data_IF_194823090134
#
_entry.id   IF_194823090134
#
_cell.length_a   1.000
_cell.length_b   1.000
_cell.length_c   1.000
_cell.angle_alpha   90.00
_cell.angle_beta   90.00
_cell.angle_gamma   90.00
#
_symmetry.space_group_name_H-M   'P 1'
#
loop_
_entity.id
_entity.type
_entity.pdbx_description
1 polymer ?
#
# COMPACT_ATOMS: atom_id res chain seq x y z
N UNK A 1 27.77 7.26 -5.58
CA UNK A 1 26.29 7.16 -4.96
C UNK A 1 26.63 5.39 -5.28
N UNK A 2 26.12 4.72 -4.18
CA UNK A 2 26.04 3.28 -4.79
C UNK A 2 25.49 2.75 -5.24
N UNK A 3 25.21 1.77 -6.19
CA UNK A 3 24.59 1.17 -7.22
C UNK A 3 23.72 0.49 -6.93
N UNK A 4 22.53 0.25 -6.88
CA UNK A 4 21.60 -0.56 -6.20
C UNK A 4 20.05 -1.29 -7.25
N UNK A 5 20.21 -2.43 -7.75
CA UNK A 5 19.36 -2.40 -8.86
C UNK A 5 17.56 -2.66 -8.09
N UNK A 6 17.01 -2.11 -8.60
CA UNK A 6 15.49 -1.53 -8.27
C UNK A 6 14.71 -2.49 -9.35
N UNK A 7 14.41 -4.29 -8.63
CA UNK A 7 13.55 -4.99 -9.51
C UNK A 7 11.95 -4.30 -10.21
N UNK A 8 11.59 -3.54 -9.19
CA UNK A 8 10.35 -3.07 -10.07
C UNK A 8 10.04 -2.14 -10.67
N UNK A 9 11.40 -1.42 -11.58
CA UNK A 9 11.90 -1.10 -12.49
C UNK A 9 12.29 -1.23 -12.84
N UNK A 10 13.09 -2.68 -13.52
CA UNK A 10 14.05 -3.23 -13.98
C UNK A 10 15.31 -2.91 -14.84
N UNK A 11 15.72 -2.59 -13.69
CA UNK A 11 17.65 -1.60 -13.98
C UNK A 11 17.92 -1.18 -12.61
N UNK A 12 19.71 -1.00 -12.49
CA UNK A 12 20.20 -0.53 -11.47
C UNK A 12 20.13 1.02 -11.74
N UNK A 13 20.04 1.63 -10.64
CA UNK A 13 20.22 3.28 -10.05
C UNK A 13 20.91 3.36 -9.34
N UNK A 14 21.28 4.70 -9.38
CA UNK A 14 22.37 5.13 -8.25
C UNK A 14 21.43 5.49 -6.83
N UNK A 15 21.83 5.51 -5.67
CA UNK A 15 20.96 5.98 -4.31
C UNK A 15 22.03 6.52 -3.85
N UNK A 16 21.81 7.88 -3.08
CA UNK A 16 23.03 8.31 -1.85
C UNK A 16 23.14 7.62 -0.83
N UNK A 17 22.58 6.60 -0.64
CA UNK A 17 22.60 5.88 1.00
C UNK A 17 23.19 4.97 0.79
N UNK A 18 24.07 4.09 1.44
CA UNK A 18 24.57 3.05 1.24
C UNK A 18 24.69 2.13 2.99
N UNK A 19 23.15 1.48 3.06
CA UNK A 19 23.02 1.02 3.90
C UNK A 19 23.15 -0.43 4.02
N UNK A 20 23.07 -1.18 4.62
CA UNK A 20 22.78 -3.09 4.45
C UNK A 20 21.72 -3.18 4.17
N UNK A 21 21.45 -4.23 3.30
CA UNK A 21 19.78 -4.56 2.97
C UNK A 21 19.14 -4.81 4.12
N UNK A 22 17.99 -4.82 4.71
CA UNK A 22 17.92 -5.16 5.86
C UNK A 22 17.72 -6.79 5.69
N UNK A 23 17.30 -7.81 7.01
CA UNK A 23 17.26 -9.15 7.12
C UNK A 23 16.28 -9.65 6.58
N UNK A 24 14.83 -9.05 6.29
CA UNK A 24 13.55 -9.16 5.69
C UNK A 24 13.01 -7.75 5.93
N UNK A 25 11.90 -7.43 5.06
CA UNK A 25 11.39 -6.40 4.03
C UNK A 25 9.95 -6.34 5.09
N UNK A 26 9.51 -5.70 5.75
CA UNK A 26 7.95 -5.41 5.94
C UNK A 26 7.52 -4.86 4.68
N UNK A 27 6.20 -5.55 4.58
CA UNK A 27 5.17 -5.23 3.37
C UNK A 27 4.46 -5.64 3.66
N UNK A 28 3.25 -5.08 2.66
CA UNK A 28 1.83 -5.02 2.48
C UNK A 28 0.76 -5.66 1.23
N UNK A 29 0.09 -5.86 1.46
CA UNK A 29 -0.45 -6.41 0.07
C UNK A 29 -2.17 -5.67 0.12
N UNK A 30 -2.70 -5.03 -0.59
CA UNK A 30 -4.23 -4.37 -0.39
C UNK A 30 -4.71 -4.80 -1.42
N UNK A 31 -5.98 -5.36 -0.93
CA UNK A 31 -7.10 -5.47 -2.54
C UNK A 31 -7.69 -4.52 -2.92
N UNK A 32 -7.46 -3.60 -3.68
CA UNK A 32 -8.44 -2.48 -3.98
C UNK A 32 -9.89 -3.03 -4.81
N UNK A 33 -10.11 -4.31 -4.69
CA UNK A 33 -11.30 -4.57 -5.54
C UNK A 33 -11.95 -4.77 -4.28
N UNK A 34 -11.42 -5.18 -3.04
CA UNK A 34 -12.55 -5.27 -1.43
C UNK A 34 -12.35 -3.90 -1.01
N UNK A 35 -12.00 -3.23 -1.29
CA UNK A 35 -11.79 -1.75 -0.08
C UNK A 35 -13.37 -1.38 -0.63
N UNK A 36 -13.92 -0.65 0.86
CA UNK A 36 -15.10 -0.09 1.20
C UNK A 36 -15.10 1.29 1.49
N UNK A 37 -13.64 1.86 1.27
CA UNK A 37 -13.67 3.16 1.84
C UNK A 37 -13.75 3.39 3.39
N UNK A 38 -14.21 2.71 4.22
CA UNK A 38 -15.08 2.58 5.41
C UNK A 38 -14.24 3.45 6.41
N UNK A 39 -13.05 4.13 6.08
CA UNK A 39 -12.04 5.05 7.07
C UNK A 39 -11.95 4.06 8.48
N UNK A 40 -11.80 2.82 8.47
CA UNK A 40 -11.80 2.81 10.06
C UNK A 40 -10.40 2.61 10.33
N UNK A 41 -9.50 1.87 9.05
CA UNK A 41 -7.97 1.90 9.40
C UNK A 41 -7.42 3.26 9.59
N UNK A 42 -8.19 4.07 9.20
CA UNK A 42 -7.78 5.72 9.01
C UNK A 42 -7.75 6.16 10.34
N UNK A 43 -8.94 5.93 11.12
CA UNK A 43 -9.24 6.23 12.45
C UNK A 43 -8.71 5.31 13.33
N UNK A 44 -8.44 4.05 13.11
CA UNK A 44 -7.33 3.14 14.07
C UNK A 44 -5.70 3.68 14.15
N UNK A 45 -5.59 4.06 12.93
CA UNK A 45 -3.95 4.51 13.27
C UNK A 45 -4.30 6.01 13.52
N UNK A 46 -5.18 6.90 13.72
CA UNK A 46 -5.21 8.29 13.85
C UNK A 46 -4.94 8.13 15.55
N UNK A 47 -6.32 7.75 16.24
CA UNK A 47 -6.97 7.28 17.64
C UNK A 47 -5.25 7.01 18.10
N UNK A 48 -4.69 5.42 17.47
CA UNK A 48 -3.24 5.19 18.23
C UNK A 48 -2.43 6.03 18.34
N UNK A 49 -1.84 6.87 17.40
CA UNK A 49 -0.73 7.27 16.91
C UNK A 49 -0.55 8.65 16.70
N UNK A 50 -1.63 8.98 16.51
CA UNK A 50 -1.63 10.89 15.73
C UNK A 50 -2.74 11.34 16.18
N UNK A 51 -2.99 11.19 17.77
CA UNK A 51 -3.70 11.69 18.37
C UNK A 51 -3.53 13.08 19.37
N UNK A 52 -1.99 13.56 19.08
CA UNK A 52 -1.26 14.54 20.19
C UNK A 52 -1.47 15.78 19.27
N UNK A 53 -0.81 16.54 20.21
CA UNK A 53 -0.61 18.42 19.96
C UNK A 53 0.27 18.32 18.59
N UNK A 54 -0.49 18.92 17.38
CA UNK A 54 0.07 19.63 16.40
C UNK A 54 0.16 18.12 15.30
N UNK A 55 -0.98 17.38 15.67
CA UNK A 55 -1.01 15.87 15.03
C UNK A 55 -2.04 15.64 14.40
N UNK A 56 -3.18 16.92 14.42
CA UNK A 56 -4.91 17.00 13.88
C UNK A 56 -4.93 16.75 12.51
N UNK A 57 -3.87 17.39 11.67
CA UNK A 57 -3.90 17.28 10.56
C UNK A 57 -3.56 15.73 9.78
N UNK A 58 -2.56 15.24 10.66
CA UNK A 58 -1.90 13.83 10.36
C UNK A 58 -2.31 12.94 10.17
N UNK A 59 -2.19 12.24 9.16
CA UNK A 59 -3.41 10.65 8.88
C UNK A 59 -1.93 9.88 8.26
N UNK A 60 -1.20 9.06 8.77
CA UNK A 60 -0.50 8.16 8.23
C UNK A 60 -1.09 7.27 7.87
N UNK A 61 -2.22 6.49 7.84
CA UNK A 61 -3.29 6.10 7.15
C UNK A 61 -4.33 7.16 6.60
N UNK A 62 -4.24 6.78 5.42
CA UNK A 62 -5.50 7.37 4.83
C UNK A 62 -5.88 6.92 3.59
N UNK A 63 -7.43 6.87 3.30
CA UNK A 63 -8.37 6.46 2.04
C UNK A 63 -9.12 7.34 0.94
N UNK A 64 -8.41 7.34 0.12
CA UNK A 64 -8.79 8.54 -1.10
C UNK A 64 -9.65 7.73 -2.08
N UNK A 65 -10.33 8.39 -2.79
CA UNK A 65 -11.41 7.96 -3.82
C UNK A 65 -10.54 8.53 -5.45
N UNK A 66 -10.21 7.51 -6.02
CA UNK A 66 -9.95 7.45 -7.10
C UNK A 66 -10.77 7.93 -8.07
N UNK A 67 -10.81 8.31 -9.34
CA UNK A 67 -9.88 9.48 -9.62
C UNK A 67 -9.17 10.87 -9.03
N UNK A 68 -10.38 11.65 -8.25
CA UNK A 68 -9.99 12.57 -8.14
C UNK A 68 -9.28 13.27 -6.55
N UNK A 69 -9.67 12.71 -5.57
CA UNK A 69 -9.27 12.41 -4.36
C UNK A 69 -7.60 12.52 -4.17
N UNK A 70 -7.19 13.06 -2.91
CA UNK A 70 -6.14 12.55 -2.65
C UNK A 70 -5.39 13.29 -1.60
N UNK A 71 -4.58 12.84 -0.58
CA UNK A 71 -4.24 13.74 0.65
C UNK A 71 -2.69 13.41 0.69
N UNK A 72 -1.82 14.59 0.65
CA UNK A 72 -2.73 16.27 0.30
C UNK A 72 -3.31 16.24 -0.32
N UNK A 73 -3.88 17.02 -0.69
CA UNK A 73 -4.39 17.48 -2.04
C UNK A 73 -3.39 17.25 -3.09
N UNK A 74 -3.53 16.90 -4.56
CA UNK A 74 -2.49 16.66 -5.31
C UNK A 74 -1.17 16.49 -5.24
N UNK A 75 -0.71 15.17 -4.26
CA UNK A 75 0.13 14.80 -4.00
C UNK A 75 1.34 14.10 -4.87
N UNK A 76 0.05 13.54 -5.66
CA UNK A 76 0.57 12.62 -7.00
C UNK A 76 0.79 13.70 -8.31
N UNK A 77 -0.22 14.15 -8.53
CA UNK A 77 -0.24 15.27 -9.79
C UNK A 77 0.15 15.88 -10.01
N UNK A 78 0.73 17.23 -8.99
CA UNK A 78 2.04 17.97 -9.03
C UNK A 78 3.09 17.28 -9.10
N UNK A 79 3.70 16.46 -8.70
CA UNK A 79 5.18 15.35 -9.18
C UNK A 79 5.06 15.04 -10.60
N UNK A 80 3.75 14.03 -10.69
CA UNK A 80 3.50 13.35 -12.47
C UNK A 80 3.83 15.02 -13.38
N UNK A 81 3.13 15.97 -13.49
CA UNK A 81 3.15 16.95 -14.12
C UNK A 81 4.56 17.24 -14.54
N UNK A 82 5.28 17.60 -13.11
CA UNK A 82 6.68 17.74 -13.33
C UNK A 82 7.64 16.50 -13.62
N UNK A 83 7.56 15.17 -13.77
CA UNK A 83 8.20 14.80 -14.02
C UNK A 83 7.97 13.86 -15.63
N UNK A 84 6.31 14.49 -16.05
CA UNK A 84 6.20 13.90 -17.68
C UNK A 84 5.58 11.95 -17.39
N UNK A 85 5.16 11.94 -18.45
CA UNK A 85 4.65 10.91 -18.73
C UNK A 85 5.93 9.74 -18.13
N UNK A 86 5.91 8.42 -17.68
CA UNK A 86 6.60 7.38 -17.49
C UNK A 86 6.78 6.26 -18.80
N UNK A 87 7.61 6.10 -19.04
CA UNK A 87 8.13 5.19 -20.70
C UNK A 87 8.92 4.37 -20.09
N UNK A 88 8.38 3.00 -20.60
CA UNK A 88 8.63 1.44 -19.95
C UNK A 88 9.11 1.11 -21.76
N UNK A 89 9.66 0.17 -21.83
CA UNK A 89 10.54 -0.78 -22.83
C UNK A 89 10.31 -1.93 -22.19
N UNK A 90 8.75 -2.65 -22.20
CA UNK A 90 8.69 -3.88 -21.41
C UNK A 90 8.12 -3.80 -20.01
N UNK A 91 9.18 -4.55 -18.90
CA UNK A 91 9.18 -4.24 -18.21
C UNK A 91 10.35 -3.06 -17.05
N UNK A 92 10.72 -2.40 -18.34
CA UNK A 92 12.40 -1.57 -17.89
C UNK A 92 11.56 -0.68 -18.17
N UNK A 93 11.85 0.26 -16.60
CA UNK A 93 11.80 1.97 -17.02
C UNK A 93 12.93 2.65 -17.90
N UNK A 94 12.02 3.12 -18.64
CA UNK A 94 13.29 3.76 -20.02
C UNK A 94 13.36 5.43 -18.87
N UNK A 95 12.27 6.19 -18.54
CA UNK A 95 12.24 7.54 -18.04
C UNK A 95 12.89 7.83 -16.69
N UNK A 96 13.05 8.68 -16.47
CA UNK A 96 14.57 9.21 -15.22
C UNK A 96 13.75 9.02 -13.77
N UNK A 97 14.11 8.54 -13.46
CA UNK A 97 13.28 8.53 -11.34
C UNK A 97 13.64 9.78 -11.23
N UNK A 98 13.06 10.26 -9.93
CA UNK A 98 13.37 10.93 -8.92
C UNK A 98 14.34 11.47 -8.38
N UNK A 99 15.73 10.23 -8.59
CA UNK A 99 16.65 10.41 -8.19
C UNK A 99 17.51 10.65 -9.13
N UNK A 100 17.39 11.18 -10.08
CA UNK A 100 18.14 11.06 -11.46
C UNK A 100 17.23 12.50 -11.96
N UNK A 101 16.65 13.25 -11.85
CA UNK A 101 16.06 14.53 -12.37
C UNK A 101 17.19 15.54 -12.38
N UNK A 102 17.84 15.83 -11.20
CA UNK A 102 18.74 16.57 -11.33
C UNK A 102 19.48 16.95 -12.79
N UNK A 103 19.82 17.85 -12.71
CA UNK A 103 20.50 18.40 -14.25
C UNK A 103 21.97 19.33 -13.81
N UNK A 104 22.89 19.21 -14.22
CA UNK A 104 24.19 19.81 -13.42
C UNK A 104 25.57 19.44 -13.26
N UNK A 105 26.21 19.92 -12.83
CA UNK A 105 27.96 19.34 -12.56
C UNK A 105 27.98 18.90 -10.99
N UNK A 106 26.19 18.74 -10.22
CA UNK A 106 25.74 18.87 -8.75
C UNK A 106 25.25 17.60 -8.69
N UNK A 107 24.37 16.90 -9.84
CA UNK A 107 23.00 16.08 -10.05
C UNK A 107 23.57 14.72 -9.11
N UNK A 108 24.88 14.57 -8.72
CA UNK A 108 25.03 13.46 -8.06
C UNK A 108 24.97 13.56 -6.52
N UNK A 109 24.39 14.99 -6.30
CA UNK A 109 25.02 15.22 -4.88
C UNK A 109 23.17 16.25 -4.55
N UNK A 110 22.72 16.05 -5.38
CA UNK A 110 21.20 17.27 -4.89
C UNK A 110 19.79 16.01 -4.21
N UNK A 111 19.40 16.33 -3.38
CA UNK A 111 18.34 15.60 -3.05
C UNK A 111 17.33 15.28 -3.79
N UNK A 112 16.47 13.62 -3.89
CA UNK A 112 15.69 13.57 -4.58
C UNK A 112 14.60 14.63 -5.14
N UNK A 113 14.13 14.80 -6.08
CA UNK A 113 13.34 15.44 -7.08
C UNK A 113 12.14 15.38 -6.16
N UNK A 114 11.10 16.65 -6.19
CA UNK A 114 9.99 16.41 -5.26
C UNK A 114 9.69 17.89 -4.92
N UNK A 115 8.32 17.76 -4.37
CA UNK A 115 7.66 19.24 -4.24
C UNK A 115 7.14 19.18 -2.86
N UNK A 116 7.41 20.57 -1.70
CA UNK A 116 6.71 20.51 -0.36
C UNK A 116 4.60 21.13 -0.98
N UNK A 117 4.06 20.30 -0.35
CA UNK A 117 2.66 20.63 -0.36
C UNK A 117 2.49 22.07 0.55
N UNK A 118 1.64 22.63 0.37
CA UNK A 118 0.85 23.98 1.04
C UNK A 118 0.43 23.33 2.67
N UNK A 119 0.46 24.22 3.25
CA UNK A 119 -0.57 24.00 4.49
C UNK A 119 -2.13 23.60 4.32
N UNK A 120 -2.84 24.39 3.12
CA UNK A 120 -4.20 24.48 2.94
C UNK A 120 -4.18 22.88 2.39
N UNK A 121 -3.19 22.15 1.55
CA UNK A 121 -3.38 21.10 1.10
C UNK A 121 -3.83 19.96 2.24
N UNK A 122 -3.61 20.12 3.57
CA UNK A 122 -4.02 19.49 4.23
C UNK A 122 -5.23 19.53 5.06
N UNK A 123 -5.35 20.58 4.51
CA UNK A 123 -7.15 21.15 5.48
C UNK A 123 -8.56 19.89 5.38
N UNK A 124 -8.07 18.78 4.42
CA UNK A 124 -9.32 18.29 4.46
C UNK A 124 -8.85 17.04 3.74
N UNK A 125 -9.14 15.73 4.70
CA UNK A 125 -8.31 14.78 4.59
C UNK A 125 -8.90 13.60 3.74
N UNK A 126 -10.06 14.16 2.76
CA UNK A 126 -10.71 13.53 2.35
C UNK A 126 -12.05 13.94 1.44
N UNK A 127 -11.15 14.88 0.48
CA UNK A 127 -11.49 15.99 -0.49
C UNK A 127 -12.20 14.54 -1.49
N UNK A 128 -12.77 14.52 -2.29
CA UNK A 128 -13.64 14.10 -3.34
C UNK A 128 -13.53 12.41 -2.93
N UNK A 129 -14.48 12.11 -2.14
CA UNK A 129 -15.00 11.22 -1.52
C UNK A 129 -16.30 10.53 -2.83
N UNK A 130 -15.68 9.65 -3.06
CA UNK A 130 -16.55 9.03 -4.20
C UNK A 130 -17.73 10.11 -5.47
N UNK A 131 -16.07 10.87 -5.45
CA UNK A 131 -16.31 11.57 -6.63
C UNK A 131 -16.25 11.01 -8.01
N UNK A 132 -17.08 10.83 -8.78
CA UNK A 132 -17.03 10.06 -10.02
C UNK A 132 -16.81 10.53 -11.45
N UNK A 133 -16.37 9.72 -12.16
CA UNK A 133 -15.64 10.38 -13.26
C UNK A 133 -16.57 11.18 -14.32
N UNK A 134 -17.86 11.44 -14.58
CA UNK A 134 -19.00 12.10 -14.78
C UNK A 134 -20.07 12.38 -14.17
N UNK A 135 -20.62 12.92 -14.73
CA UNK A 135 -22.13 13.13 -14.34
C UNK A 135 -23.38 12.22 -14.61
N UNK A 136 -24.16 11.72 -14.26
CA UNK A 136 -25.45 10.41 -14.05
C UNK A 136 -26.75 11.21 -14.96
N UNK A 137 -27.25 11.40 -16.36
CA UNK A 137 -27.61 12.04 -16.70
C UNK A 137 -29.33 11.61 -16.17
N UNK A 138 -30.21 12.60 -16.04
CA UNK A 138 -31.71 11.59 -16.01
C UNK A 138 -32.52 10.91 -16.35
N UNK A 139 -32.61 10.18 -16.62
CA UNK A 139 -32.84 8.65 -16.82
C UNK A 139 -32.01 7.86 -17.28
N UNK A 140 -30.69 8.15 -16.91
CA UNK A 140 -29.70 7.33 -17.13
C UNK A 140 -30.13 5.83 -15.92
N UNK A 141 -29.65 4.84 -16.39
CA UNK A 141 -30.39 3.34 -15.92
C UNK A 141 -28.60 2.57 -16.21
N UNK A 142 -28.45 1.55 -15.67
CA UNK A 142 -27.39 0.65 -15.74
C UNK A 142 -27.62 -0.35 -16.99
N UNK A 143 -27.25 0.03 -18.11
CA UNK A 143 -27.26 -0.95 -19.20
C UNK A 143 -26.27 -2.06 -19.15
N UNK A 144 -25.49 -2.14 -18.43
CA UNK A 144 -24.49 -3.62 -18.33
C UNK A 144 -22.99 -3.26 -18.53
N UNK A 145 -22.52 -1.48 -19.33
CA UNK A 145 -21.37 -0.83 -19.59
C UNK A 145 -21.73 0.58 -18.70
N UNK A 146 -20.84 0.46 -17.56
CA UNK A 146 -20.91 1.57 -17.41
C UNK A 146 -19.69 2.79 -17.11
N UNK A 147 -19.61 3.82 -17.96
CA UNK A 147 -18.31 4.26 -18.01
C UNK A 147 -17.51 4.81 -17.12
N UNK A 148 -18.84 5.42 -15.86
CA UNK A 148 -18.26 6.02 -14.98
C UNK A 148 -17.55 4.98 -13.89
N UNK A 149 -16.66 5.36 -13.60
CA UNK A 149 -15.87 4.38 -12.33
C UNK A 149 -14.90 5.79 -11.40
N UNK A 150 -15.26 4.65 -10.21
CA UNK A 150 -14.18 5.25 -9.02
C UNK A 150 -13.95 4.01 -8.11
N UNK A 151 -12.49 3.81 -7.54
CA UNK A 151 -12.32 3.00 -6.59
C UNK A 151 -11.48 3.93 -5.75
N UNK A 152 -11.32 2.83 -4.23
CA UNK A 152 -10.72 3.47 -3.41
C UNK A 152 -8.80 3.10 -3.26
N UNK A 153 -8.20 4.15 -2.67
CA UNK A 153 -7.06 3.96 -3.06
C UNK A 153 -6.47 3.96 -1.51
N UNK A 154 -6.36 3.20 -0.19
CA UNK A 154 -5.66 3.11 1.04
C UNK A 154 -4.36 3.79 0.82
N UNK A 155 -3.60 4.76 1.70
CA UNK A 155 -2.02 4.74 1.49
C UNK A 155 -1.71 4.83 3.20
N UNK A 156 -0.56 3.60 3.23
CA UNK A 156 0.54 4.29 4.46
C UNK A 156 1.75 4.59 3.84
N UNK A 157 2.81 4.83 4.47
CA UNK A 157 4.10 5.16 4.19
C UNK A 157 4.70 3.08 3.61
N UNK A 158 5.29 3.46 2.40
CA UNK A 158 5.90 2.72 1.89
C UNK A 158 6.96 1.44 1.94
N UNK A 159 7.53 2.36 3.14
CA UNK A 159 8.83 1.27 3.85
C UNK A 159 10.04 0.99 2.60
N UNK A 160 10.06 2.50 1.73
CA UNK A 160 11.07 1.76 0.49
C UNK A 160 12.31 1.48 0.88
N UNK A 161 12.65 0.59 0.07
CA UNK A 161 13.66 -0.32 -0.30
C UNK A 161 15.19 1.45 -0.42
N UNK A 162 14.61 1.97 -1.34
CA UNK A 162 15.24 3.43 -1.52
C UNK A 162 14.21 4.65 -0.77
N UNK A 163 14.31 4.83 0.35
CA UNK A 163 13.46 6.07 0.75
C UNK A 163 14.43 7.34 0.35
N UNK A 164 13.15 7.82 -0.60
CA UNK A 164 14.02 9.12 -0.87
C UNK A 164 13.57 10.47 -0.02
N UNK A 165 12.95 10.00 1.62
CA UNK A 165 12.94 10.58 2.97
C UNK A 165 14.36 10.90 3.71
N UNK A 166 15.03 9.45 3.52
CA UNK A 166 16.09 9.33 3.87
C UNK A 166 17.52 9.97 3.08
N UNK A 167 17.24 9.70 1.85
CA UNK A 167 18.71 10.41 0.71
C UNK A 167 18.00 11.86 1.27
N UNK A 168 17.24 12.66 1.40
CA UNK A 168 16.55 14.18 1.40
C UNK A 168 17.42 14.82 2.62
N UNK A 169 17.38 13.30 3.90
CA UNK A 169 17.56 14.74 5.43
C UNK A 169 18.97 14.86 5.81
N UNK A 170 19.17 16.25 5.57
CA UNK A 170 20.39 16.43 5.85
C UNK A 170 20.96 16.27 7.24
N UNK A 171 20.20 16.15 8.32
CA UNK A 171 20.62 15.54 9.66
C UNK A 171 21.00 13.76 9.77
N UNK A 172 20.67 12.97 8.85
CA UNK A 172 20.20 11.87 8.61
C UNK A 172 19.62 11.19 9.94
N UNK A 173 18.66 12.04 10.54
CA UNK A 173 17.58 11.31 11.28
C UNK A 173 16.61 10.97 10.93
N UNK A 174 16.47 10.43 9.53
CA UNK A 174 15.78 9.21 9.03
C UNK A 174 16.47 8.21 8.55
N UNK A 175 16.43 6.72 9.19
CA UNK A 175 17.23 5.57 9.03
C UNK A 175 15.71 4.28 9.15
N UNK A 176 16.77 3.31 8.22
CA UNK A 176 15.82 2.07 7.47
C UNK A 176 16.21 1.27 8.47
N UNK A 177 15.52 0.49 9.57
CA UNK A 177 15.54 -0.49 10.43
C UNK A 177 16.50 -1.98 9.56
N UNK A 178 17.34 -2.19 10.12
CA UNK A 178 18.05 -3.64 9.47
C UNK A 178 17.36 -5.16 10.02
N UNK A 179 16.73 -5.03 10.75
CA UNK A 179 15.67 -6.44 11.37
C UNK A 179 14.17 -6.66 10.15
N UNK A 180 13.80 -5.08 10.08
CA UNK A 180 12.64 -5.48 9.62
C UNK A 180 12.77 -4.59 8.23
N UNK A 181 13.29 -3.58 7.86
CA UNK A 181 13.50 -2.55 6.65
C UNK A 181 11.90 -1.42 7.18
N UNK A 182 11.64 -1.37 8.43
CA UNK A 182 11.03 -0.13 8.84
C UNK A 182 11.65 0.94 8.63
N UNK A 183 11.25 2.30 8.11
CA UNK A 183 11.76 3.35 8.45
C UNK A 183 11.17 4.30 9.08
N UNK A 184 11.69 4.83 9.85
CA UNK A 184 11.92 5.63 11.09
C UNK A 184 12.44 6.79 10.72
N UNK A 185 12.03 7.94 11.56
CA UNK A 185 12.26 9.44 11.97
C UNK A 185 12.59 9.43 13.61
N UNK A 186 14.00 9.59 13.83
CA UNK A 186 14.37 9.72 14.72
C UNK A 186 14.21 11.38 15.16
N UNK A 187 13.47 11.00 16.32
CA UNK A 187 12.30 12.26 17.11
C UNK A 187 13.22 13.08 17.52
N UNK A 188 14.23 12.51 18.30
CA UNK A 188 15.55 13.39 19.45
C UNK A 188 16.39 14.13 18.56
N UNK A 189 17.00 13.65 17.17
CA UNK A 189 17.69 13.92 16.09
C UNK A 189 16.80 14.98 15.08
N UNK A 190 15.61 14.73 15.19
CA UNK A 190 15.45 15.98 14.03
C UNK A 190 14.74 17.36 14.22
N UNK A 191 15.27 17.78 13.41
CA UNK A 191 15.45 19.34 13.21
C UNK A 191 14.24 20.57 12.64
N UNK A 192 13.60 19.62 11.96
CA UNK A 192 12.48 20.15 10.87
C UNK A 192 12.55 20.23 9.49
N UNK A 193 13.80 19.97 9.21
CA UNK A 193 14.13 21.00 7.97
C UNK A 193 13.42 20.64 6.59
N UNK A 194 12.24 19.79 6.95
CA UNK A 194 11.16 19.02 5.71
C UNK A 194 11.53 18.87 4.19
N UNK A 195 12.72 18.45 4.38
CA UNK A 195 13.51 18.09 3.34
C UNK A 195 12.71 16.68 3.39
N UNK A 196 12.54 15.57 3.80
CA UNK A 196 12.01 14.68 3.83
C UNK A 196 10.48 14.95 3.14
N UNK A 197 9.66 15.71 3.93
CA UNK A 197 8.11 15.52 3.33
C UNK A 197 8.17 16.74 2.03
N UNK A 198 9.19 17.35 1.47
CA UNK A 198 9.22 17.58 -0.24
C UNK A 198 9.89 16.78 -0.90
N UNK A 199 10.72 15.69 -0.37
CA UNK A 199 11.33 14.50 -1.44
C UNK A 199 10.31 13.19 -1.54
N UNK A 200 10.10 12.75 -0.77
CA UNK A 200 8.97 11.93 -0.22
C UNK A 200 7.67 11.70 -1.72
N UNK A 201 8.11 11.48 -2.59
CA UNK A 201 6.55 11.33 -3.46
C UNK A 201 5.53 10.60 -3.29
N UNK A 202 5.19 10.32 -2.20
CA UNK A 202 3.97 9.82 -1.62
C UNK A 202 3.82 10.63 -0.37
N UNK A 203 4.16 11.88 -0.05
CA UNK A 203 3.76 12.21 1.10
C UNK A 203 3.53 12.10 1.97
N UNK A 204 4.28 10.78 2.74
CA UNK A 204 3.91 10.16 3.69
C UNK A 204 4.77 10.35 5.08
N UNK A 205 5.62 11.61 4.70
CA UNK A 205 6.07 12.28 5.83
C UNK A 205 5.69 13.57 6.05
N UNK A 206 4.84 13.78 7.11
CA UNK A 206 4.54 14.93 7.60
C UNK A 206 5.06 15.96 8.48
N UNK A 207 5.21 17.06 8.61
CA UNK A 207 5.56 18.31 9.61
C UNK A 207 4.46 18.61 10.70
N UNK A 208 5.23 18.39 12.10
CA UNK A 208 4.18 18.78 13.52
C UNK A 208 5.01 20.14 13.67
N UNK A 209 3.66 21.48 13.02
CA UNK A 209 4.00 22.61 13.37
C UNK A 209 4.05 22.84 14.95
N UNK A 210 3.79 22.13 15.84
CA UNK A 210 3.84 21.77 17.75
C UNK A 210 5.29 21.58 18.06
N UNK A 211 5.69 20.54 17.96
CA UNK A 211 6.59 20.02 18.34
C UNK A 211 7.77 20.21 17.36
N UNK A 212 7.73 20.93 15.87
CA UNK A 212 8.79 21.25 15.07
C UNK A 212 9.65 20.26 14.41
N UNK A 213 8.96 18.98 14.59
CA UNK A 213 9.75 17.81 13.79
C UNK A 213 8.93 17.19 13.06
N UNK A 214 9.89 16.72 12.11
CA UNK A 214 9.00 15.30 11.11
C UNK A 214 7.99 14.05 11.54
N UNK A 215 7.09 13.64 11.31
CA UNK A 215 6.92 12.40 11.88
C UNK A 215 6.10 11.88 10.54
N UNK A 216 5.99 10.25 10.76
CA UNK A 216 5.66 9.26 9.89
C UNK A 216 4.99 8.36 10.23
N UNK A 217 4.25 7.32 9.56
CA UNK A 217 4.00 5.93 9.70
C UNK A 217 4.99 5.27 10.30
N UNK A 218 4.96 4.77 11.28
CA UNK A 218 6.05 3.84 12.15
C UNK A 218 6.22 1.97 11.80
N UNK A 219 5.10 1.92 11.06
CA UNK A 219 5.06 0.54 9.93
C UNK A 219 4.43 -0.41 12.13
N UNK A 220 3.80 0.46 13.03
CA UNK A 220 3.55 -0.06 14.31
C UNK A 220 4.51 -1.32 14.22
N UNK A 221 6.03 -0.45 14.67
CA UNK A 221 6.86 -1.25 14.92
C UNK A 221 6.67 -2.12 16.29
N UNK A 222 6.19 -1.70 17.32
CA UNK A 222 5.89 -2.32 18.52
C UNK A 222 4.90 -3.77 18.17
N UNK A 223 4.25 -3.51 17.73
CA UNK A 223 3.75 -5.05 17.33
C UNK A 223 4.00 -5.95 16.14
N UNK A 224 4.79 -4.87 15.07
CA UNK A 224 5.20 -5.89 14.58
C UNK A 224 6.72 -6.53 15.21
N UNK A 225 7.37 -6.33 16.25
CA UNK A 225 8.01 -6.67 17.11
C UNK A 225 7.64 -7.97 18.24
N UNK A 226 6.38 -7.71 18.04
CA UNK A 226 5.33 -8.78 18.96
C UNK A 226 4.62 -9.80 17.93
N UNK A 227 5.18 -9.84 16.75
CA UNK A 227 4.40 -10.77 15.94
C UNK A 227 2.93 -10.20 15.33
N UNK A 228 2.84 -9.17 15.98
CA UNK A 228 1.14 -8.90 15.08
C UNK A 228 1.35 -8.19 14.03
N UNK A 229 0.43 -8.04 13.43
CA UNK A 229 -0.43 -7.29 12.06
C UNK A 229 -0.34 -5.98 12.78
N UNK A 230 0.09 -4.81 11.49
CA UNK A 230 -0.44 -3.56 11.98
C UNK A 230 -1.77 -3.03 12.24
N UNK A 231 -2.04 -2.19 13.06
CA UNK A 231 -3.51 -1.86 13.13
C UNK A 231 -4.47 -1.34 12.34
N UNK A 232 -4.00 -0.76 11.76
CA UNK A 232 -4.65 -0.49 9.85
C UNK A 232 -5.06 -1.94 9.53
N UNK A 233 -4.00 -2.81 9.38
CA UNK A 233 -4.33 -4.41 8.86
C UNK A 233 -5.82 -4.53 9.57
N UNK A 234 -5.28 -5.14 11.24
CA UNK A 234 -6.38 -5.66 11.70
C UNK A 234 -7.98 -5.06 11.65
N UNK A 235 -7.38 -3.81 12.14
CA UNK A 235 -9.15 -2.97 11.91
C UNK A 235 -9.44 -3.38 10.79
N UNK A 236 -8.86 -3.72 9.49
CA UNK A 236 -9.80 -3.49 8.08
C UNK A 236 -11.12 -4.48 7.97
N UNK A 237 -12.18 -3.76 8.00
CA UNK A 237 -13.43 -4.32 7.79
C UNK A 237 -13.34 -5.05 6.69
N UNK A 238 -13.50 -4.36 5.48
CA UNK A 238 -12.86 -5.03 3.91
C UNK A 238 -12.05 -6.17 4.01
N UNK A 239 -11.41 -6.53 5.08
CA UNK A 239 -10.36 -7.70 4.66
C UNK A 239 -9.44 -7.13 3.46
N UNK A 240 -9.06 -6.33 3.24
CA UNK A 240 -8.39 -5.98 2.31
C UNK A 240 -6.80 -6.21 2.26
N UNK A 241 -6.41 -6.41 3.25
CA UNK A 241 -4.56 -5.81 3.92
C UNK A 241 -4.40 -7.45 4.53
N UNK A 242 -3.29 -7.74 3.94
CA UNK A 242 -2.19 -8.69 4.74
C UNK A 242 -0.71 -8.02 4.57
N UNK A 243 -0.43 -8.35 6.03
CA UNK A 243 0.80 -7.53 6.18
C UNK A 243 2.03 -8.73 7.30
N UNK A 244 3.25 -8.34 6.54
CA UNK A 244 4.27 -9.46 6.84
C UNK A 244 5.79 -9.05 6.58
N UNK A 245 6.51 -10.08 6.20
CA UNK A 245 7.87 -10.17 5.38
C UNK A 245 8.30 -10.17 3.71
N UNK A 246 8.38 -9.50 3.00
CA UNK A 246 9.34 -10.25 1.52
C UNK A 246 10.80 -10.92 2.09
N UNK A 247 11.23 -11.57 1.03
CA UNK A 247 12.37 -12.61 1.49
C UNK A 247 13.40 -11.15 1.20
N UNK A 248 13.96 -11.01 1.64
CA UNK A 248 15.27 -9.98 0.99
C UNK A 248 16.66 -10.88 0.49
N UNK A 249 17.15 -11.62 0.97
CA UNK A 249 18.25 -12.51 1.44
C UNK A 249 18.18 -13.79 0.73
N UNK A 250 17.91 -13.96 -0.72
CA UNK A 250 17.79 -15.21 -1.55
C UNK A 250 16.68 -14.92 -2.32
N UNK A 251 16.07 -16.31 -3.00
CA UNK A 251 14.98 -16.07 -3.85
C UNK A 251 13.50 -16.37 -3.26
N UNK A 252 12.77 -15.76 -3.94
CA UNK A 252 11.09 -15.53 -3.28
C UNK A 252 10.58 -17.02 -2.60
N UNK A 253 10.47 -17.13 -1.82
CA UNK A 253 9.99 -18.51 -0.84
C UNK A 253 7.97 -18.83 -1.58
N UNK A 254 7.46 -19.76 -2.09
CA UNK A 254 6.28 -19.92 -2.72
C UNK A 254 5.85 -20.22 -1.31
N UNK A 255 6.11 -20.73 -0.28
CA UNK A 255 5.36 -20.81 1.34
C UNK A 255 4.75 -19.95 2.03
N UNK A 256 5.70 -18.54 1.16
CA UNK A 256 5.48 -17.17 2.08
C UNK A 256 4.38 -16.38 1.16
N UNK A 257 3.20 -15.97 2.18
CA UNK A 257 1.93 -15.48 1.43
C UNK A 257 2.59 -13.76 0.79
N UNK A 258 3.51 -13.65 0.91
CA UNK A 258 3.85 -11.86 0.43
C UNK A 258 4.42 -11.90 -0.86
N UNK A 259 5.70 -12.78 -0.50
CA UNK A 259 6.26 -13.30 -1.49
C UNK A 259 6.18 -13.82 -2.78
N UNK A 260 4.95 -14.76 -2.45
CA UNK A 260 3.92 -15.66 -3.18
C UNK A 260 2.84 -14.75 -4.16
N UNK A 261 2.48 -13.55 -3.79
CA UNK A 261 1.61 -12.59 -3.92
C UNK A 261 2.11 -11.42 -4.90
N UNK A 262 3.19 -11.11 -4.31
CA UNK A 262 4.14 -9.99 -5.02
C UNK A 262 5.28 -10.58 -6.00
N UNK A 263 6.15 -11.59 -5.61
CA UNK A 263 7.44 -11.71 -6.25
C UNK A 263 7.01 -12.65 -7.90
N UNK A 264 6.02 -13.89 -6.84
CA UNK A 264 6.38 -14.91 -7.57
C UNK A 264 4.55 -14.85 -9.15
N UNK A 265 3.71 -14.63 -8.23
CA UNK A 265 2.49 -14.39 -9.16
C UNK A 265 2.41 -13.01 -9.71
N UNK A 266 2.99 -12.40 -8.83
CA UNK A 266 3.11 -10.94 -9.34
C UNK A 266 1.26 -10.57 -9.24
N UNK A 267 0.56 -10.90 -8.90
CA UNK A 267 -0.76 -9.90 -8.52
C UNK A 267 -0.78 -8.87 -7.92
N UNK A 268 -0.22 -8.93 -6.93
CA UNK A 268 -0.63 -7.02 -6.06
C UNK A 268 1.23 -6.30 -6.96
N UNK A 269 0.83 -5.17 -7.30
CA UNK A 269 1.47 -4.47 -8.13
C UNK A 269 1.80 -3.08 -7.37
N UNK A 270 3.25 -2.57 -6.98
CA UNK A 270 4.36 -1.62 -6.23
C UNK A 270 3.11 -0.10 -6.80
N UNK A 271 2.76 0.53 -6.21
CA UNK A 271 1.95 2.11 -6.45
C UNK A 271 3.01 3.13 -6.86
N UNK A 272 3.42 3.59 -8.21
CA UNK A 272 4.08 4.43 -8.70
C UNK A 272 5.55 4.17 -8.82
N UNK A 273 6.03 3.06 -9.31
CA UNK A 273 7.10 2.42 -9.23
C UNK A 273 8.03 3.50 -10.04
N UNK A 274 7.79 4.04 -11.06
CA UNK A 274 8.72 5.03 -11.87
C UNK A 274 9.26 5.89 -10.72
N UNK A 275 8.47 6.16 -9.67
CA UNK A 275 9.62 6.72 -8.78
C UNK A 275 11.09 6.19 -8.62
N UNK A 276 10.82 5.27 -8.70
CA UNK A 276 12.10 4.69 -8.34
C UNK A 276 13.01 4.34 -6.49
N UNK A 277 11.51 4.63 -5.57
CA UNK A 277 12.19 4.06 -4.08
C UNK A 277 11.74 2.75 -3.77
N UNK A 278 11.51 2.02 -4.73
CA UNK A 278 10.80 0.39 -4.65
C UNK A 278 10.13 0.19 -3.31
N UNK A 279 9.23 0.99 -3.71
CA UNK A 279 7.75 0.53 -2.20
C UNK A 279 7.29 -0.73 -1.64
N UNK A 280 7.26 -1.12 -0.55
CA UNK A 280 6.82 -2.21 -0.23
C UNK A 280 5.42 -2.14 0.43
N UNK A 281 4.51 -1.66 -0.25
CA UNK A 281 3.31 -1.97 -0.30
C UNK A 281 2.22 -1.88 -1.31
N UNK A 282 1.87 -2.40 -1.69
CA UNK A 282 1.28 -3.73 -3.11
C UNK A 282 0.20 -3.57 -3.31
N UNK A 283 -0.82 -3.43 -4.52
CA UNK A 283 -2.14 -3.20 -4.52
C UNK A 283 -2.12 -4.37 -5.58
N UNK A 284 -3.74 -5.27 -5.40
CA UNK A 284 -4.03 -5.69 -6.21
C UNK A 284 -5.32 -5.24 -7.03
N UNK A 285 -4.76 -4.47 -8.63
CA UNK A 285 -5.39 -3.41 -8.55
C UNK A 285 -7.16 -3.63 -9.20
N UNK A 286 -7.75 -2.85 -8.92
CA UNK A 286 -9.21 -3.36 -9.23
C UNK A 286 -9.60 -3.44 -11.04
N UNK A 287 -10.47 -4.91 -10.88
CA UNK A 287 -10.70 -4.96 -12.17
C UNK A 287 -11.98 -4.14 -13.13
N UNK A 288 -12.48 -3.31 -12.64
CA UNK A 288 -13.20 -2.21 -13.41
C UNK A 288 -12.90 -1.15 -13.64
N UNK A 289 -11.50 -0.70 -13.56
CA UNK A 289 -11.20 0.39 -13.24
C UNK A 289 -10.06 0.50 -14.83
N UNK A 290 -10.41 1.42 -15.83
CA UNK A 290 -9.18 1.65 -16.73
C UNK A 290 -8.31 1.29 -16.99
N UNK A 291 -7.73 0.09 -18.02
CA UNK A 291 -6.44 -0.49 -17.70
C UNK A 291 -5.68 0.49 -18.02
N UNK A 292 -5.56 1.96 -18.64
CA UNK A 292 -4.86 2.99 -18.92
C UNK A 292 -4.10 3.81 -17.35
N UNK A 293 -5.37 4.15 -17.06
CA UNK A 293 -5.25 4.78 -15.50
C UNK A 293 -4.86 4.08 -14.60
N UNK A 294 -4.73 2.70 -14.79
CA UNK A 294 -4.06 1.75 -13.77
C UNK A 294 -2.48 1.16 -13.77
N UNK A 295 -1.78 1.48 -15.15
CA UNK A 295 -1.26 1.61 -15.63
C UNK A 295 -0.15 2.64 -15.45
N UNK A 296 -0.54 3.92 -15.24
CA UNK A 296 -0.15 5.24 -14.54
C UNK A 296 0.34 4.84 -12.94
N UNK A 297 -0.71 4.09 -12.38
CA UNK A 297 -0.41 4.14 -11.00
C UNK A 297 0.44 2.38 -10.58
N UNK A 298 0.35 1.17 -11.40
CA UNK A 298 0.93 0.22 -11.31
C UNK A 298 2.03 -0.06 -12.05
N UNK A 299 2.27 0.46 -13.01
CA UNK A 299 3.21 0.09 -14.05
C UNK A 299 2.42 -1.02 -15.10
N UNK A 300 3.49 -1.71 -15.70
CA UNK A 300 2.86 -2.49 -17.06
C UNK A 300 2.52 -3.89 -16.58
N UNK A 301 2.22 -3.74 -15.63
CA UNK A 301 2.06 -5.73 -15.16
C UNK A 301 0.44 -5.55 -15.03
N UNK A 302 -0.19 -4.61 -14.70
CA UNK A 302 -1.63 -4.27 -14.63
C UNK A 302 -2.09 -5.47 -15.66
N UNK A 303 -2.48 -5.45 -16.49
CA UNK A 303 -2.98 -6.59 -17.43
C UNK A 303 -2.79 -7.95 -16.95
N UNK A 304 -1.48 -8.43 -16.52
CA UNK A 304 -1.41 -9.85 -15.73
C UNK A 304 -2.33 -9.66 -14.87
N UNK A 305 -2.42 -8.87 -13.98
CA UNK A 305 -2.79 -9.22 -12.79
C UNK A 305 -4.06 -8.75 -12.56
N UNK A 306 -5.12 -8.01 -13.22
CA UNK A 306 -6.10 -8.52 -13.79
C UNK A 306 -6.31 -10.07 -14.55
N UNK A 307 -5.87 -10.59 -15.18
CA UNK A 307 -6.01 -11.53 -15.96
C UNK A 307 -5.82 -13.10 -14.90
N UNK A 308 -4.97 -12.54 -13.94
CA UNK A 308 -5.19 -14.12 -12.66
C UNK A 308 -6.32 -13.54 -11.45
N UNK A 309 -6.16 -12.12 -10.86
CA UNK A 309 -7.64 -11.85 -10.18
C UNK A 309 -9.23 -12.38 -11.01
N UNK A 310 -9.54 -12.17 -11.94
CA UNK A 310 -10.56 -12.92 -12.66
C UNK A 310 -10.45 -14.50 -12.59
N UNK A 311 -9.40 -14.85 -12.57
CA UNK A 311 -9.18 -16.21 -13.04
C UNK A 311 -8.87 -17.14 -11.71
N UNK A 312 -8.91 -16.34 -10.76
CA UNK A 312 -8.61 -16.83 -8.72
C UNK A 312 -9.35 -17.99 -8.97
N UNK A 313 -10.95 -18.36 -9.42
CA UNK A 313 -11.39 -19.49 -9.04
C UNK A 313 -11.44 -20.57 -9.88
N UNK A 314 -10.29 -20.41 -10.94
CA UNK A 314 -9.44 -22.05 -10.90
C UNK A 314 -8.50 -22.14 -10.30
N UNK A 315 -7.48 -20.95 -9.62
CA UNK A 315 -6.58 -21.34 -8.84
C UNK A 315 -6.32 -20.89 -7.30
N UNK A 316 -6.90 -22.66 -7.13
CA UNK A 316 -6.98 -22.94 -5.16
C UNK A 316 -5.84 -22.60 -4.56
N UNK A 317 -4.26 -22.14 -5.52
CA UNK A 317 -3.72 -21.73 -3.98
C UNK A 317 -3.86 -20.72 -4.36
N UNK A 318 -3.62 -19.66 -4.76
CA UNK A 318 -3.62 -18.33 -4.99
C UNK A 318 -5.16 -17.98 -4.02
N UNK A 319 -5.80 -18.63 -4.56
CA UNK A 319 -7.65 -17.95 -4.14
C UNK A 319 -7.74 -18.34 -2.18
N UNK A 320 -7.20 -19.68 -1.98
CA UNK A 320 -6.64 -19.78 -0.43
C UNK A 320 -5.65 -19.08 0.05
N UNK A 321 -4.50 -18.27 -0.57
CA UNK A 321 -3.56 -17.00 -0.22
C UNK A 321 -4.14 -16.27 0.21
N UNK A 322 -5.22 -15.32 -0.74
CA UNK A 322 -5.83 -14.12 -0.42
C UNK A 322 -7.15 -14.60 0.76
N UNK A 323 -7.59 -15.69 0.49
CA UNK A 323 -8.84 -15.88 1.94
C UNK A 323 -7.88 -15.61 3.48
N UNK A 324 -6.71 -15.90 3.58
CA UNK A 324 -6.08 -15.46 4.87
C UNK A 324 -5.96 -14.01 4.91
N UNK A 325 -6.59 -12.97 4.51
CA UNK A 325 -6.69 -11.83 4.42
C UNK A 325 -7.69 -11.67 5.66
N UNK A 326 -7.29 -11.24 6.62
CA UNK A 326 -7.84 -11.06 7.81
C UNK A 326 -8.51 -11.98 8.58
N UNK A 327 -7.82 -13.26 8.46
CA UNK A 327 -7.98 -14.36 8.87
C UNK A 327 -7.72 -14.28 10.75
N UNK A 328 -6.75 -13.72 10.84
CA UNK A 328 -5.68 -13.03 11.69
C UNK A 328 -5.22 -12.15 12.36
N UNK A 329 -4.62 -11.79 13.48
CA UNK A 329 -4.32 -10.58 14.16
C UNK A 329 -1.98 -10.34 14.03
N UNK A 330 -2.19 -12.32 13.76
CA UNK A 330 -0.63 -12.53 14.14
C UNK A 330 -0.10 -12.32 12.07
N UNK A 331 1.05 -11.83 12.03
CA UNK A 331 1.72 -11.97 11.04
C UNK A 331 1.97 -13.59 10.67
N UNK A 332 0.75 -13.80 8.77
CA UNK A 332 1.54 -15.04 8.50
C UNK A 332 2.71 -14.84 7.34
N UNK A 333 3.86 -15.99 7.82
CA UNK A 333 4.90 -16.50 7.47
C UNK A 333 5.08 -17.46 6.40
N UNK A 334 4.35 -18.27 6.67
CA UNK A 334 3.86 -19.46 5.85
C UNK A 334 2.44 -19.85 5.62
N UNK A 335 2.19 -20.20 4.61
CA UNK A 335 0.93 -20.53 4.10
C UNK A 335 1.14 -21.97 3.19
N UNK A 336 -0.11 -22.86 3.12
CA UNK A 336 -0.42 -23.61 2.24
C UNK A 336 -2.12 -23.93 1.73
N UNK A 337 -2.16 -24.74 1.29
CA UNK A 337 -3.68 -25.22 0.65
C UNK A 337 -4.03 -26.75 0.36
N UNK A 338 -3.98 -27.14 1.81
CA UNK A 338 -4.94 -28.58 1.79
C UNK A 338 -6.19 -29.31 1.67
N UNK A 339 -6.20 -29.53 0.43
CA UNK A 339 -7.84 -30.16 0.00
C UNK A 339 -8.49 -28.59 -0.13
N UNK A 340 -9.57 -28.32 0.83
CA UNK A 340 -10.66 -27.83 0.85
C UNK A 340 -10.40 -26.01 1.59
N UNK A 341 -8.62 -26.35 2.10
CA UNK A 341 -8.84 -25.47 3.29
C UNK A 341 -7.95 -24.87 3.22
N UNK A 342 -6.90 -23.74 3.50
CA UNK A 342 -6.07 -22.44 3.29
C UNK A 342 -5.56 -22.16 5.12
N UNK A 343 -4.33 -22.59 5.11
CA UNK A 343 -3.95 -22.95 6.47
C UNK A 343 -2.41 -21.61 6.91
N UNK A 344 -2.31 -21.20 7.38
CA UNK A 344 -1.63 -20.04 7.83
C UNK A 344 -0.88 -20.15 8.89
N UNK A 345 1.07 -20.51 8.91
CA UNK A 345 1.48 -20.19 10.67
C UNK A 345 2.37 -18.85 10.52
N UNK A 346 2.69 -18.96 11.76
CA UNK A 346 3.52 -17.64 12.32
C UNK A 346 5.44 -18.52 12.04
N UNK A 347 6.23 -17.60 12.27
CA UNK A 347 7.29 -17.93 12.49
C UNK A 347 7.95 -18.90 13.41
N UNK A 348 7.32 -18.95 14.50
CA UNK A 348 7.18 -19.99 15.71
C UNK A 348 6.99 -21.57 14.70
N UNK A 349 6.52 -21.75 13.73
CA UNK A 349 5.60 -22.53 12.97
C UNK A 349 4.10 -23.01 14.04
N UNK A 350 3.87 -22.47 14.85
CA UNK A 350 1.91 -22.36 14.97
C UNK A 350 1.26 -21.74 14.53
N UNK A 351 -0.05 -23.02 14.37
CA UNK A 351 -1.01 -22.42 13.46
C UNK A 351 -1.33 -21.54 13.79
N UNK A 352 -1.89 -20.13 13.27
CA UNK A 352 -2.14 -18.85 13.33
C UNK A 352 -4.01 -18.43 12.81
N UNK A 353 -4.13 -19.49 11.49
CA UNK A 353 -5.15 -19.28 10.25
C UNK A 353 -5.62 -20.42 10.12
N UNK A 354 -6.75 -20.72 10.07
CA UNK A 354 -7.34 -21.89 9.09
C UNK A 354 -8.90 -21.49 8.71
N UNK A 355 -8.82 -21.43 7.01
CA UNK A 355 -9.65 -20.86 6.67
C UNK A 355 -10.38 -21.95 5.63
N UNK A 356 -12.05 -22.34 5.48
CA UNK A 356 -12.22 -22.93 4.42
C UNK A 356 -12.24 -22.47 3.45
N UNK A 357 -11.87 -22.56 2.17
CA UNK A 357 -11.75 -22.17 0.41
C UNK A 357 -13.48 -22.42 -0.30
N UNK A 358 -13.93 -22.97 0.57
CA UNK A 358 -15.53 -23.11 0.33
C UNK A 358 -16.41 -23.16 1.71
N UNK A 359 -17.34 -21.97 1.16
CA UNK A 359 -18.42 -22.38 3.14
C UNK A 359 -19.56 -22.86 1.74
N UNK A 360 -20.13 -23.72 2.81
CA UNK A 360 -21.27 -24.13 2.86
C UNK A 360 -22.47 -23.19 2.71
N UNK A 361 -23.13 -23.33 2.25
CA UNK A 361 -24.27 -21.92 2.23
C UNK A 361 -25.53 -23.30 2.75
N UNK A 362 -26.37 -22.84 4.04
CA UNK A 362 -27.62 -23.21 4.35
C UNK A 362 -28.83 -22.40 4.24
N UNK A 363 -29.59 -22.76 3.10
CA UNK A 363 -30.91 -21.55 2.86
C UNK A 363 -31.88 -22.42 4.20
N UNK A 364 -32.38 -21.44 5.03
CA UNK A 364 -33.56 -22.55 5.66
C UNK A 364 -34.81 -22.08 5.30
N UNK A 365 -35.99 -22.80 5.70
CA UNK A 365 -37.27 -22.20 5.56
C UNK A 365 -37.88 -21.32 5.54
N UNK A 366 -38.33 -20.46 5.16
CA UNK A 366 -39.10 -19.18 5.86
C UNK A 366 -39.69 -19.46 6.52
N UNK A 367 -40.68 -20.50 6.90
CA UNK A 367 -40.80 -21.04 8.14
C UNK A 367 -40.29 -21.65 8.93
N UNK A 368 -40.44 -20.96 10.33
CA UNK A 368 -39.63 -22.03 11.46
C UNK A 368 -40.48 -22.40 12.15
N UNK A 369 -41.25 -24.11 12.09
CA UNK A 369 -41.81 -24.65 12.58
C UNK A 369 -41.33 -25.11 14.34
N UNK A 370 -40.20 -25.13 14.65
CA UNK A 370 -39.57 -25.15 16.04
C UNK A 370 -39.94 -23.89 16.87
N UNK A 371 -40.29 -22.87 16.37
CA UNK A 371 -40.34 -21.39 17.00
C UNK A 371 -41.69 -21.05 16.75
N UNK A 372 -42.44 -21.00 15.86
CA UNK A 372 -43.41 -20.64 15.33
C UNK A 372 -43.40 -19.45 14.77
N UNK A 373 -42.34 -19.54 13.94
CA UNK A 373 -42.50 -18.11 13.31
C UNK A 373 -41.34 -17.98 11.99
N UNK A 374 -41.66 -16.86 11.56
CA UNK A 374 -41.07 -16.89 10.17
C UNK A 374 -40.34 -15.63 10.07
N UNK A 375 -39.07 -16.21 9.43
CA UNK A 375 -37.48 -15.91 8.96
C UNK A 375 -37.47 -14.83 7.77
N UNK A 376 -37.80 -13.55 8.07
CA UNK A 376 -37.53 -12.54 7.45
C UNK A 376 -36.13 -12.02 7.06
N UNK A 377 -35.29 -11.98 6.38
CA UNK A 377 -34.25 -11.43 5.94
C UNK A 377 -34.66 -9.81 6.25
N UNK A 378 -34.27 -8.72 6.85
CA UNK A 378 -34.42 -7.40 6.86
C UNK A 378 -32.97 -7.24 6.53
N UNK A 379 -32.56 -7.07 5.53
CA UNK A 379 -31.27 -6.52 4.65
C UNK A 379 -31.44 -4.93 4.60
#
# INVERSE_FOLDING_TARGET
MPERFNWQIGRPMAYPYDGPQPERQVAYVFDTNKCIECQTCTVACKTCWTSGKGQETIFWNNVETKPYGGYPLEWDTRLLDQLGPAEWKGKRLASRTIFEQATGKDSDKQPPFGHRPAVEDYAAPNVGEDDITGLVEKGGHFAGVHPIWMFYLARICNHCDNPACLAACPRRAIYKRVEDGIVLVDQERCRGYQECVRACPYKKVFFNVVSRISEKCIGCFPRVENGEVALCVQSCIGKIRMHGFLTTRGEPREDNPLDYIVRIRRLALPLYPQYGTGPNVYYIPPIHVPTRFLEQLFGPGVEQSRRLYRGLAGDRRLLGCLLLFGATDRMITRFDVQGEVAIGWNDAGEEIARVPITEPSWVRDHYDEKYDAYRHNTT
#
